data_IF_132472438976
#
_entry.id   IF_132472438976
#
_cell.length_a   1.000
_cell.length_b   1.000
_cell.length_c   1.000
_cell.angle_alpha   90.00
_cell.angle_beta   90.00
_cell.angle_gamma   90.00
#
_symmetry.space_group_name_H-M   'P 1'
#
loop_
_entity.id
_entity.type
_entity.pdbx_description
1 polymer ?
#
# COMPACT_ATOMS: atom_id res chain seq x y z
N UNK A 1 -3.33 -78.29 -31.71
CA UNK A 1 -3.81 -78.78 -30.38
C UNK A 1 -3.81 -77.70 -29.85
N UNK A 2 -4.96 -77.61 -29.47
CA UNK A 2 -5.62 -76.39 -27.82
C UNK A 2 -5.74 -77.46 -26.46
N UNK A 3 -5.54 -76.33 -25.79
CA UNK A 3 -5.00 -75.42 -24.99
C UNK A 3 -4.77 -75.60 -23.04
N UNK A 4 -4.63 -74.55 -22.59
CA UNK A 4 -4.80 -74.76 -20.89
C UNK A 4 -4.06 -72.79 -20.24
N UNK A 5 -4.62 -71.79 -20.19
CA UNK A 5 -5.75 -71.72 -18.78
C UNK A 5 -5.03 -71.30 -17.94
N UNK A 6 -4.59 -70.26 -17.01
CA UNK A 6 -5.26 -69.77 -16.22
C UNK A 6 -4.56 -68.66 -15.32
N UNK A 7 -5.02 -67.27 -15.70
CA UNK A 7 -4.87 -66.26 -14.90
C UNK A 7 -4.82 -66.41 -13.33
N UNK A 8 -5.06 -65.23 -12.38
CA UNK A 8 -4.69 -63.94 -12.64
C UNK A 8 -4.13 -63.58 -11.05
N UNK A 9 -3.47 -62.38 -10.75
CA UNK A 9 -3.96 -60.95 -10.81
C UNK A 9 -2.57 -60.25 -9.99
N UNK A 10 -2.82 -59.05 -9.86
CA UNK A 10 -1.54 -57.81 -9.99
C UNK A 10 -1.86 -56.79 -10.17
N UNK A 11 -2.65 -55.90 -10.05
CA UNK A 11 -2.85 -54.63 -10.15
C UNK A 11 -1.30 -53.64 -9.75
N UNK A 12 -1.12 -52.71 -10.83
CA UNK A 12 -1.25 -51.32 -10.51
C UNK A 12 -1.11 -50.15 -11.76
N UNK A 13 -2.34 -50.29 -12.49
CA UNK A 13 -1.92 -49.18 -12.92
C UNK A 13 -0.89 -48.07 -12.95
N UNK A 14 -0.44 -47.89 -14.10
CA UNK A 14 0.98 -46.22 -13.79
C UNK A 14 0.00 -45.88 -15.31
N UNK A 15 -0.88 -45.45 -15.34
CA UNK A 15 -1.58 -44.83 -16.33
C UNK A 15 -0.47 -43.24 -17.27
N UNK A 16 -0.83 -43.64 -18.41
CA UNK A 16 0.36 -42.70 -19.27
C UNK A 16 -0.28 -41.67 -19.49
N UNK A 17 0.67 -40.15 -18.61
CA UNK A 17 0.01 -39.06 -18.63
C UNK A 17 -0.25 -38.46 -19.91
N UNK A 18 -1.95 -37.47 -20.05
CA UNK A 18 -2.04 -36.52 -20.72
C UNK A 18 -2.71 -35.64 -20.64
N UNK A 19 -1.54 -34.49 -20.22
CA UNK A 19 -1.68 -33.02 -19.97
C UNK A 19 -0.67 -32.43 -20.02
N UNK A 20 -0.82 -30.94 -20.66
CA UNK A 20 -1.46 -30.55 -21.72
C UNK A 20 -0.57 -29.46 -21.83
N UNK A 21 -0.59 -28.86 -23.62
CA UNK A 21 0.20 -28.12 -23.84
C UNK A 21 -0.51 -26.83 -23.32
N UNK A 22 0.09 -26.13 -22.46
CA UNK A 22 -0.46 -24.50 -21.75
C UNK A 22 1.05 -23.08 -22.80
N UNK A 23 0.94 -23.68 -23.96
CA UNK A 23 1.24 -22.29 -24.54
C UNK A 23 0.85 -20.77 -24.25
N UNK A 24 0.77 -20.89 -23.35
CA UNK A 24 0.65 -18.83 -22.79
C UNK A 24 1.86 -17.61 -23.42
N UNK A 25 1.50 -17.83 -24.72
CA UNK A 25 2.32 -16.86 -25.29
C UNK A 25 1.69 -15.39 -25.24
N UNK A 26 1.71 -14.34 -24.07
CA UNK A 26 1.48 -13.18 -23.96
C UNK A 26 2.66 -12.40 -24.22
N UNK A 27 2.36 -11.61 -25.60
CA UNK A 27 3.04 -10.78 -26.56
C UNK A 27 2.48 -9.87 -26.21
N UNK A 28 2.29 -8.77 -24.50
CA UNK A 28 1.66 -7.65 -24.62
C UNK A 28 2.66 -6.38 -24.77
N UNK A 29 2.37 -6.00 -26.18
CA UNK A 29 2.76 -5.00 -26.54
C UNK A 29 2.29 -3.21 -25.95
N UNK A 30 3.09 -3.03 -24.75
CA UNK A 30 3.93 -1.55 -24.38
C UNK A 30 2.36 -0.61 -24.18
N UNK A 31 1.26 -1.07 -24.10
CA UNK A 31 0.12 -0.06 -23.68
C UNK A 31 -0.35 -0.80 -22.27
N UNK A 32 -0.36 -1.78 -21.77
CA UNK A 32 -1.25 -2.43 -20.49
C UNK A 32 -0.54 -2.37 -19.48
N UNK A 33 0.58 -2.43 -19.17
CA UNK A 33 1.58 -2.43 -18.11
C UNK A 33 1.77 -0.88 -17.53
N UNK A 34 1.22 0.28 -18.11
CA UNK A 34 1.11 1.58 -18.06
C UNK A 34 0.07 2.12 -17.19
N UNK A 35 -0.75 1.37 -17.65
CA UNK A 35 -2.38 1.92 -17.06
C UNK A 35 -2.92 0.75 -15.76
N UNK A 36 -2.08 -0.27 -15.56
CA UNK A 36 -2.36 -1.20 -14.58
C UNK A 36 -1.39 -0.88 -13.51
N UNK A 37 -0.33 -0.43 -13.89
CA UNK A 37 0.95 0.25 -12.61
C UNK A 37 0.74 1.50 -12.04
N UNK A 38 0.03 2.78 -13.32
CA UNK A 38 -0.65 3.94 -13.03
C UNK A 38 -1.75 3.76 -11.48
N UNK A 39 -2.66 2.23 -11.70
CA UNK A 39 -3.63 2.43 -10.78
C UNK A 39 -3.59 2.06 -9.46
N UNK A 40 -2.16 1.36 -9.94
CA UNK A 40 -1.09 0.59 -8.44
C UNK A 40 -0.53 1.59 -7.86
N UNK A 41 -0.02 2.17 -8.64
CA UNK A 41 0.69 3.25 -7.68
C UNK A 41 -0.57 5.12 -7.04
N UNK A 42 -1.73 4.71 -7.74
CA UNK A 42 -2.55 5.67 -7.07
C UNK A 42 -3.07 5.24 -6.06
N UNK A 43 -3.98 3.93 -5.92
CA UNK A 43 -4.25 2.96 -4.94
C UNK A 43 -2.70 3.63 -3.82
N UNK A 44 -1.82 3.19 -3.97
CA UNK A 44 -0.97 3.41 -2.89
C UNK A 44 -0.92 4.78 -2.22
N UNK A 45 -0.98 5.96 -3.49
CA UNK A 45 -1.33 7.08 -2.71
C UNK A 45 -2.18 7.55 -1.41
N UNK A 46 -3.44 7.12 -2.18
CA UNK A 46 -4.53 6.41 -1.43
C UNK A 46 -4.87 6.37 -0.20
N UNK A 47 -3.53 4.83 -0.03
CA UNK A 47 -3.34 4.20 0.94
C UNK A 47 -2.59 5.17 2.16
N UNK A 48 -1.55 5.82 1.83
CA UNK A 48 -1.18 6.91 1.92
C UNK A 48 -2.08 8.04 2.99
N UNK A 49 -2.83 8.53 1.93
CA UNK A 49 -3.28 9.63 2.33
C UNK A 49 -4.39 9.01 3.72
N UNK A 50 -4.92 7.81 3.30
CA UNK A 50 -6.02 7.03 4.78
C UNK A 50 -4.99 7.25 5.67
N UNK A 51 -3.78 6.88 5.67
CA UNK A 51 -2.97 6.27 6.65
C UNK A 51 -2.83 8.19 7.48
N UNK A 52 -2.53 9.26 6.82
CA UNK A 52 -2.25 10.02 7.10
C UNK A 52 -3.52 10.61 7.61
N UNK A 53 -4.41 10.89 7.15
CA UNK A 53 -5.79 11.41 8.16
C UNK A 53 -6.20 10.56 9.33
N UNK A 54 -5.82 9.53 8.94
CA UNK A 54 -6.38 8.78 10.65
C UNK A 54 -5.47 9.37 11.43
N UNK A 55 -3.76 9.18 11.08
CA UNK A 55 -2.69 9.79 12.39
C UNK A 55 -3.56 11.09 12.70
N UNK A 56 -3.97 12.08 11.62
CA UNK A 56 -4.48 13.33 12.20
C UNK A 56 -5.53 13.01 13.65
N UNK A 57 -6.65 11.98 12.96
CA UNK A 57 -7.79 11.87 13.81
C UNK A 57 -7.48 11.38 15.08
N UNK A 58 -5.94 10.31 15.32
CA UNK A 58 -5.71 9.70 16.55
C UNK A 58 -5.12 11.09 17.35
N UNK A 59 -4.16 11.56 16.82
CA UNK A 59 -2.99 12.79 17.70
C UNK A 59 -3.54 13.98 17.71
N UNK A 60 -4.49 14.47 16.51
CA UNK A 60 -5.03 15.93 17.11
C UNK A 60 -6.50 15.93 18.18
N UNK A 61 -6.31 15.24 19.06
CA UNK A 61 -7.77 15.19 19.75
C UNK A 61 -8.03 16.06 20.72
N UNK A 62 -8.46 17.24 21.02
CA UNK A 62 -8.84 18.26 21.87
C UNK A 62 -9.21 17.36 23.03
N UNK A 63 -8.50 18.08 24.29
CA UNK A 63 -8.76 17.65 25.55
C UNK A 63 -8.06 15.83 26.02
N UNK A 64 -7.55 15.33 25.01
CA UNK A 64 -7.07 14.15 25.01
C UNK A 64 -5.64 14.31 25.87
N UNK A 65 -4.90 13.67 26.71
CA UNK A 65 -3.80 13.25 26.95
C UNK A 65 -2.76 13.11 25.84
N UNK A 66 -1.77 13.84 25.36
CA UNK A 66 -0.77 13.01 24.60
C UNK A 66 0.12 12.09 25.36
N UNK A 67 -0.42 10.74 24.39
CA UNK A 67 0.71 9.94 24.68
C UNK A 67 1.89 9.95 23.53
N UNK A 68 2.93 10.39 24.47
CA UNK A 68 4.36 10.54 23.08
C UNK A 68 4.77 8.82 22.50
N UNK A 69 4.33 8.12 23.71
CA UNK A 69 4.95 6.55 22.97
C UNK A 69 4.11 6.07 21.45
N UNK A 70 2.91 5.99 21.89
CA UNK A 70 1.75 6.24 20.96
C UNK A 70 2.20 6.67 19.44
N UNK A 71 2.50 7.82 19.55
CA UNK A 71 2.84 9.23 19.03
C UNK A 71 4.00 8.81 17.81
N UNK A 72 5.12 8.42 18.45
CA UNK A 72 6.43 7.82 18.19
C UNK A 72 6.02 6.41 17.51
N UNK A 73 5.75 5.53 17.36
CA UNK A 73 5.50 4.62 17.09
C UNK A 73 4.54 4.46 15.52
N UNK A 74 3.66 5.62 15.97
CA UNK A 74 2.50 5.67 14.30
C UNK A 74 3.81 6.84 13.93
N UNK A 75 4.30 7.64 13.66
CA UNK A 75 5.51 8.16 12.97
C UNK A 75 5.97 7.00 12.31
N UNK A 76 6.52 6.40 13.09
CA UNK A 76 7.86 5.33 12.57
C UNK A 76 7.09 4.23 11.27
N UNK A 77 5.56 3.97 11.95
CA UNK A 77 4.52 3.18 11.05
C UNK A 77 4.38 3.95 10.07
N UNK A 78 4.38 5.00 9.61
CA UNK A 78 4.26 5.77 8.75
C UNK A 78 5.44 6.12 7.49
N UNK A 79 6.31 6.46 8.59
CA UNK A 79 8.00 6.38 7.52
C UNK A 79 8.26 5.29 7.05
N UNK A 80 7.91 3.97 7.80
CA UNK A 80 8.30 2.79 6.85
C UNK A 80 7.35 2.66 6.18
N UNK A 81 6.32 2.89 6.00
CA UNK A 81 4.93 2.98 4.42
C UNK A 81 4.70 4.00 3.75
N UNK A 82 5.69 5.03 3.50
CA UNK A 82 6.37 5.91 2.61
C UNK A 82 7.54 5.67 2.11
N UNK A 83 8.24 4.92 2.63
CA UNK A 83 10.00 4.46 2.83
C UNK A 83 9.40 3.16 1.82
N UNK A 84 8.69 2.63 1.91
CA UNK A 84 8.02 1.35 0.85
C UNK A 84 7.80 1.33 0.05
N UNK A 85 6.57 2.51 -0.22
CA UNK A 85 6.31 3.04 -1.24
C UNK A 85 6.97 3.69 -2.28
N UNK A 86 7.83 4.56 -1.95
CA UNK A 86 8.93 5.01 -2.67
C UNK A 86 9.69 3.89 -3.05
N UNK A 87 10.36 2.94 -2.25
CA UNK A 87 11.15 1.98 -3.19
C UNK A 87 10.24 1.30 -3.97
N UNK A 88 9.52 0.86 -4.15
CA UNK A 88 8.00 -0.42 -4.61
C UNK A 88 7.66 0.66 -5.80
N UNK A 89 8.24 1.95 -6.48
CA UNK A 89 7.70 2.78 -7.23
C UNK A 89 8.37 2.65 -8.28
N UNK A 90 7.63 2.44 -9.15
CA UNK A 90 8.33 2.01 -10.93
C UNK A 90 8.10 3.12 -11.86
N UNK A 91 7.52 4.07 -11.17
CA UNK A 91 7.34 5.44 -12.25
C UNK A 91 7.76 6.43 -11.32
N UNK A 92 9.63 6.49 -12.60
CA UNK A 92 10.33 7.63 -12.29
C UNK A 92 9.63 8.83 -11.66
N UNK A 93 9.19 9.12 -12.32
CA UNK A 93 7.84 10.27 -12.12
C UNK A 93 7.01 10.93 -10.71
N UNK A 94 6.94 9.32 -10.24
CA UNK A 94 5.63 9.43 -8.95
C UNK A 94 6.93 9.80 -7.56
N UNK A 95 8.22 8.93 -8.36
CA UNK A 95 8.73 8.98 -7.06
C UNK A 95 9.49 10.52 -6.18
N UNK A 96 9.56 11.72 -6.75
CA UNK A 96 9.64 12.87 -6.21
C UNK A 96 8.40 13.30 -5.30
N UNK A 97 6.88 12.97 -6.19
CA UNK A 97 6.08 12.97 -5.49
C UNK A 97 5.89 12.65 -4.20
N UNK A 98 6.24 11.08 -4.10
CA UNK A 98 5.93 10.62 -3.01
C UNK A 98 7.23 10.55 -1.57
N UNK A 99 8.32 11.57 -2.38
CA UNK A 99 9.52 12.20 -1.47
C UNK A 99 8.25 13.36 -1.14
N UNK A 100 8.14 13.81 -1.30
CA UNK A 100 7.25 15.33 -1.00
C UNK A 100 6.37 15.30 -0.47
N UNK A 101 5.26 14.02 -0.04
CA UNK A 101 4.42 13.80 0.76
C UNK A 101 4.67 13.29 2.29
N UNK A 102 5.99 12.11 1.88
CA UNK A 102 6.64 11.83 3.11
C UNK A 102 7.03 12.91 3.59
N UNK A 103 7.71 13.72 3.29
CA UNK A 103 8.11 15.28 4.03
C UNK A 103 7.09 16.34 4.53
N UNK A 104 5.85 16.04 3.66
CA UNK A 104 4.59 16.69 4.31
C UNK A 104 4.01 16.00 5.79
N UNK A 105 4.43 14.80 5.59
CA UNK A 105 3.88 13.77 6.87
C UNK A 105 4.88 13.93 8.09
N UNK A 106 6.53 14.50 7.58
CA UNK A 106 7.24 14.56 8.98
C UNK A 106 6.98 15.95 9.28
N UNK A 107 6.27 16.91 8.57
CA UNK A 107 6.20 18.40 8.93
C UNK A 107 4.93 18.49 9.50
N UNK A 108 3.83 17.75 9.16
CA UNK A 108 2.86 17.34 10.27
C UNK A 108 2.80 17.08 11.16
N UNK A 109 3.48 16.21 11.75
CA UNK A 109 3.85 15.20 12.72
C UNK A 109 4.39 15.83 13.58
N UNK A 110 5.65 16.95 13.38
CA UNK A 110 6.48 17.70 13.67
C UNK A 110 5.55 18.77 14.86
N UNK A 111 4.57 19.53 13.69
CA UNK A 111 3.72 20.53 14.21
C UNK A 111 2.56 19.97 15.34
N UNK A 112 1.63 18.90 15.15
CA UNK A 112 0.72 17.72 16.03
C UNK A 112 1.58 18.06 17.28
N UNK A 113 3.13 17.12 17.43
CA UNK A 113 3.59 17.08 18.49
C UNK A 113 4.73 18.17 18.98
N UNK A 114 4.71 19.38 18.61
CA UNK A 114 4.47 20.68 19.06
C UNK A 114 3.14 21.35 19.47
N UNK A 115 2.31 21.24 18.78
CA UNK A 115 0.94 21.97 19.46
C UNK A 115 0.75 20.56 20.70
N UNK A 116 0.49 19.46 20.46
CA UNK A 116 -0.16 18.42 21.94
C UNK A 116 0.76 18.77 23.03
N UNK A 117 2.27 18.46 23.17
CA UNK A 117 3.22 19.13 24.30
C UNK A 117 3.05 20.41 24.55
N UNK A 118 1.95 21.28 24.05
CA UNK A 118 1.87 22.68 24.93
C UNK A 118 0.22 22.63 25.02
N UNK A 119 -0.46 21.47 24.69
CA UNK A 119 -1.99 21.52 25.07
C UNK A 119 -2.88 22.51 24.27
N UNK A 120 -2.03 22.27 22.95
CA UNK A 120 -2.77 23.24 21.70
C UNK A 120 -3.24 22.93 20.73
N UNK A 121 -4.12 21.61 21.15
CA UNK A 121 -4.32 20.69 20.21
C UNK A 121 -6.22 21.02 20.43
N UNK A 122 -6.56 21.99 18.61
CA UNK A 122 -7.66 22.64 18.44
C UNK A 122 -8.95 21.69 18.08
N UNK A 123 -10.29 21.81 17.42
CA UNK A 123 -10.81 20.94 16.87
C UNK A 123 -10.08 22.07 15.10
N UNK A 124 -10.58 23.42 15.34
CA UNK A 124 -10.05 23.71 14.27
C UNK A 124 -8.72 23.59 13.35
N UNK A 125 -7.69 23.03 14.24
CA UNK A 125 -6.42 22.46 13.78
C UNK A 125 -6.66 21.18 12.80
N UNK A 126 -7.22 20.04 13.52
CA UNK A 126 -7.50 19.01 13.10
C UNK A 126 -8.30 19.04 11.45
N UNK A 127 -9.44 19.81 11.66
CA UNK A 127 -9.86 20.53 10.58
C UNK A 127 -9.37 20.99 9.27
N UNK A 128 -8.63 21.80 9.41
CA UNK A 128 -7.64 22.32 8.89
C UNK A 128 -6.18 21.77 8.26
N UNK A 129 -5.86 20.93 9.14
CA UNK A 129 -4.64 19.69 8.89
C UNK A 129 -5.38 19.03 7.80
N UNK A 130 -6.42 18.34 8.14
CA UNK A 130 -7.31 17.32 7.02
C UNK A 130 -7.59 18.06 5.42
N UNK A 131 -8.14 19.20 6.08
CA UNK A 131 -8.16 20.07 4.05
C UNK A 131 -6.78 20.12 3.86
N UNK A 132 -5.82 20.15 4.13
CA UNK A 132 -4.17 20.72 3.81
C UNK A 132 -4.01 19.26 2.67
N UNK A 133 -3.75 17.93 4.01
CA UNK A 133 -3.72 16.89 3.33
C UNK A 133 -4.17 16.28 2.08
N UNK A 134 -5.86 16.79 2.30
CA UNK A 134 -6.68 16.37 1.34
C UNK A 134 -6.17 16.85 0.09
N UNK A 135 -5.83 18.18 -0.30
CA UNK A 135 -5.65 18.63 -0.98
C UNK A 135 -4.11 18.64 -1.92
N UNK A 136 -3.04 18.13 -0.74
CA UNK A 136 -2.17 17.95 -1.21
C UNK A 136 -1.98 16.60 -1.94
N UNK A 137 -2.58 15.71 -1.44
CA UNK A 137 -3.24 14.01 -2.20
C UNK A 137 -4.03 14.14 -3.08
N UNK A 138 -4.84 15.04 -3.25
CA UNK A 138 -5.32 15.42 -4.91
C UNK A 138 -4.48 15.63 -5.92
N UNK A 139 -4.05 16.63 -5.63
CA UNK A 139 -2.85 16.83 -6.28
C UNK A 139 -1.85 15.92 -6.83
N UNK A 140 -1.90 15.22 -5.87
CA UNK A 140 -0.83 14.44 -6.23
C UNK A 140 -1.33 12.87 -6.87
N UNK A 141 -2.70 12.73 -6.88
CA UNK A 141 -3.44 11.74 -7.61
C UNK A 141 -3.77 12.83 -9.31
N UNK A 142 -3.85 14.25 -9.36
CA UNK A 142 -3.88 14.83 -10.40
C UNK A 142 -5.78 14.89 -10.69
N UNK A 143 -6.04 15.62 -9.28
CA UNK A 143 -7.76 15.72 -9.44
C UNK A 143 -7.79 17.22 -8.64
#
# INVERSE_FOLDING_TARGET
MHPRLMGPDGSTNLLLRPAALCAVAIFLCGCGTATFSKTGSDARIESLRNFHLAFIDQFAVPGKRFDRAAFEARVNEGNAKFQQAISDEKFAARRPVLIDLKAQFDADAAHLQSKASRGRITPALASEMKKDVNKIYDHALGR
#
